data_IF_679278724233
#
_entry.id   IF_679278724233
#
_cell.length_a   1.000
_cell.length_b   1.000
_cell.length_c   1.000
_cell.angle_alpha   90.00
_cell.angle_beta   90.00
_cell.angle_gamma   90.00
#
_symmetry.space_group_name_H-M   'P 1'
#
loop_
_entity.id
_entity.type
_entity.pdbx_description
1 polymer ?
#
# COMPACT_ATOMS: atom_id res chain seq x y z
N UNK A 1 -0.46 -20.47 -10.72
CA UNK A 1 -1.58 -20.40 -9.44
C UNK A 1 -1.42 -19.07 -8.64
N UNK A 2 -2.60 -18.40 -8.85
CA UNK A 2 -2.34 -16.85 -7.82
C UNK A 2 -2.68 -17.27 -6.08
N UNK A 3 -1.75 -17.23 -4.75
CA UNK A 3 -1.70 -17.25 -3.81
C UNK A 3 -2.14 -15.97 -3.12
N UNK A 4 -3.92 -15.75 -2.51
CA UNK A 4 -4.11 -14.49 -1.61
C UNK A 4 -4.55 -14.82 -0.07
N UNK A 5 -3.31 -14.14 0.93
CA UNK A 5 -3.39 -14.59 2.10
C UNK A 5 -4.41 -13.24 2.73
N UNK A 6 -4.94 -13.56 3.80
CA UNK A 6 -6.57 -12.32 4.50
C UNK A 6 -7.28 -12.66 3.35
N UNK A 7 -7.57 -13.72 2.79
CA UNK A 7 -8.41 -13.01 1.62
C UNK A 7 -9.73 -13.12 1.67
N UNK A 8 -10.19 -13.32 3.29
CA UNK A 8 -11.46 -13.63 3.75
C UNK A 8 -11.88 -12.43 3.99
N UNK A 9 -11.07 -11.21 4.34
CA UNK A 9 -10.88 -9.66 4.25
C UNK A 9 -11.17 -9.01 3.22
N UNK A 10 -11.98 -7.59 3.52
CA UNK A 10 -12.59 -6.57 2.52
C UNK A 10 -11.54 -6.81 1.30
N UNK A 11 -10.42 -6.62 1.40
CA UNK A 11 -9.38 -6.28 0.09
C UNK A 11 -9.34 -7.79 -0.63
N UNK A 12 -9.03 -8.63 0.63
CA UNK A 12 -8.89 -10.12 0.02
C UNK A 12 -9.79 -10.22 -0.75
N UNK A 13 -11.10 -10.58 -0.64
CA UNK A 13 -12.45 -10.46 -1.03
C UNK A 13 -12.44 -9.59 -2.76
N UNK A 14 -12.27 -8.45 -2.77
CA UNK A 14 -12.33 -7.80 -3.97
C UNK A 14 -10.82 -8.02 -4.95
N UNK A 15 -9.76 -8.82 -4.11
CA UNK A 15 -8.48 -8.86 -5.23
C UNK A 15 -9.01 -10.56 -5.71
N UNK A 16 -9.48 -11.02 -5.08
CA UNK A 16 -9.96 -12.32 -5.32
C UNK A 16 -10.98 -12.30 -6.49
N UNK A 17 -12.19 -11.14 -6.81
CA UNK A 17 -13.13 -11.56 -7.61
C UNK A 17 -12.54 -10.50 -8.71
N UNK A 18 -11.52 -9.55 -8.34
CA UNK A 18 -10.95 -9.24 -9.40
C UNK A 18 -10.01 -10.42 -10.17
N UNK A 19 -8.85 -11.36 -9.83
CA UNK A 19 -8.16 -12.41 -10.31
C UNK A 19 -9.15 -13.31 -11.14
N UNK A 20 -10.15 -13.35 -10.00
CA UNK A 20 -10.98 -14.27 -11.20
C UNK A 20 -11.58 -13.66 -12.31
N UNK A 21 -12.25 -12.79 -12.28
CA UNK A 21 -12.77 -11.95 -13.80
C UNK A 21 -11.51 -12.30 -14.63
N UNK A 22 -11.03 -11.57 -14.40
CA UNK A 22 -9.28 -11.98 -15.09
C UNK A 22 -8.79 -13.49 -15.70
N UNK A 23 -9.71 -14.28 -15.09
CA UNK A 23 -9.56 -15.63 -15.75
C UNK A 23 -8.13 -16.16 -15.00
N UNK A 24 -7.57 -16.14 -13.71
CA UNK A 24 -6.64 -16.31 -13.24
C UNK A 24 -6.59 -17.32 -12.36
N UNK A 25 -6.24 -18.59 -11.54
CA UNK A 25 -6.93 -19.31 -11.22
C UNK A 25 -6.15 -18.59 -9.73
N UNK A 26 -7.03 -19.10 -8.94
CA UNK A 26 -6.63 -18.18 -7.32
C UNK A 26 -7.05 -19.29 -6.27
N UNK A 27 -5.85 -19.56 -5.57
CA UNK A 27 -6.24 -20.30 -4.09
C UNK A 27 -6.13 -19.22 -3.39
N UNK A 28 -7.11 -18.98 -2.11
CA UNK A 28 -7.37 -18.16 -1.02
C UNK A 28 -7.54 -18.81 0.30
N UNK A 29 -6.09 -18.10 1.05
CA UNK A 29 -6.15 -18.14 2.35
C UNK A 29 -6.40 -17.15 3.57
N UNK A 30 -6.85 -18.24 4.26
CA UNK A 30 -6.90 -17.07 5.62
C UNK A 30 -7.45 -18.11 7.04
N UNK A 31 -6.76 -17.61 7.96
CA UNK A 31 -7.41 -17.95 9.29
C UNK A 31 -8.79 -18.42 9.50
N UNK A 32 -9.73 -17.47 9.37
CA UNK A 32 -11.14 -17.11 9.18
C UNK A 32 -11.89 -18.40 8.17
N UNK A 33 -12.47 -19.33 8.62
CA UNK A 33 -13.49 -20.56 7.88
C UNK A 33 -14.31 -19.65 6.79
N UNK A 34 -14.45 -18.21 7.43
CA UNK A 34 -15.18 -17.92 5.87
C UNK A 34 -14.24 -17.65 4.76
N UNK A 35 -13.09 -17.96 4.84
CA UNK A 35 -12.68 -18.24 3.40
C UNK A 35 -13.23 -19.03 1.99
N UNK A 36 -14.12 -20.27 2.60
CA UNK A 36 -14.53 -21.19 2.15
C UNK A 36 -15.45 -20.48 1.04
N UNK A 37 -16.19 -19.34 1.46
CA UNK A 37 -17.28 -18.79 0.78
C UNK A 37 -16.53 -18.25 -0.42
N UNK A 38 -15.63 -18.18 -0.76
CA UNK A 38 -15.08 -17.20 -2.07
C UNK A 38 -15.06 -18.76 -2.91
N UNK A 39 -14.81 -19.74 -2.65
CA UNK A 39 -15.46 -20.38 -3.63
C UNK A 39 -16.75 -20.08 -4.57
N UNK A 40 -17.94 -19.62 -4.11
CA UNK A 40 -19.05 -18.74 -4.48
C UNK A 40 -18.05 -17.36 -5.35
N UNK A 41 -16.91 -17.25 -5.37
CA UNK A 41 -16.36 -15.67 -6.14
C UNK A 41 -15.72 -16.39 -7.40
N UNK A 42 -15.43 -17.66 -7.39
CA UNK A 42 -15.00 -18.54 -8.49
C UNK A 42 -13.43 -18.49 -7.85
N UNK A 43 -12.82 -18.36 -6.34
CA UNK A 43 -11.52 -19.30 -6.18
C UNK A 43 -11.42 -20.57 -6.41
N UNK A 44 -10.55 -21.41 -7.61
CA UNK A 44 -10.25 -22.34 -7.77
C UNK A 44 -9.60 -23.08 -6.34
N UNK A 45 -9.35 -22.87 -5.27
CA UNK A 45 -8.87 -23.10 -4.36
C UNK A 45 -9.10 -22.32 -2.73
N UNK A 46 -9.70 -23.05 -2.09
CA UNK A 46 -10.14 -22.04 -0.51
C UNK A 46 -9.14 -22.83 0.63
N UNK A 47 -8.44 -22.19 1.69
CA UNK A 47 -7.40 -23.07 2.44
C UNK A 47 -7.97 -22.48 4.30
N UNK A 48 -8.47 -22.93 4.83
CA UNK A 48 -8.21 -22.09 6.23
C UNK A 48 -7.06 -22.55 7.04
N UNK A 49 -6.46 -21.44 7.07
CA UNK A 49 -4.78 -22.45 7.19
C UNK A 49 -4.13 -20.95 8.29
N UNK A 50 -3.46 -21.54 9.40
CA UNK A 50 -2.87 -20.13 10.13
C UNK A 50 -1.34 -20.16 9.59
N UNK A 51 -0.77 -18.86 9.05
CA UNK A 51 0.26 -19.31 8.10
C UNK A 51 1.25 -19.55 9.63
N UNK A 52 1.33 -19.27 10.48
CA UNK A 52 2.60 -19.57 11.48
C UNK A 52 2.55 -20.82 11.44
N UNK A 53 1.60 -21.77 11.04
CA UNK A 53 2.14 -23.12 11.17
C UNK A 53 2.56 -23.17 10.13
N UNK A 54 3.66 -24.13 10.10
CA UNK A 54 5.10 -24.70 9.13
C UNK A 54 4.49 -25.32 7.69
N UNK A 55 3.51 -26.80 8.62
CA UNK A 55 2.77 -27.32 7.50
C UNK A 55 1.89 -26.60 6.63
N UNK A 56 1.22 -25.63 7.09
CA UNK A 56 -0.16 -25.23 6.67
C UNK A 56 0.54 -24.01 5.79
N UNK A 57 1.64 -23.57 6.07
CA UNK A 57 2.54 -22.91 4.75
C UNK A 57 2.65 -23.87 3.37
N UNK A 58 3.29 -24.27 4.15
CA UNK A 58 4.06 -25.22 2.61
C UNK A 58 2.64 -25.77 2.26
N UNK A 59 1.44 -26.56 2.42
CA UNK A 59 0.87 -26.62 1.89
C UNK A 59 -0.12 -25.12 0.95
N UNK A 60 -0.31 -24.54 1.88
CA UNK A 60 -0.72 -23.06 1.17
C UNK A 60 0.49 -22.95 -0.47
N UNK A 61 1.42 -22.85 -0.43
CA UNK A 61 2.49 -22.53 -1.00
C UNK A 61 2.77 -23.52 -2.38
N UNK A 62 2.03 -24.90 -2.15
CA UNK A 62 2.54 -25.62 -2.94
C UNK A 62 1.89 -25.50 -4.33
N UNK A 63 2.62 -25.34 -5.48
CA UNK A 63 2.17 -24.99 -6.86
C UNK A 63 1.61 -23.57 -7.02
N UNK A 64 2.20 -22.79 -6.27
CA UNK A 64 2.04 -21.30 -6.43
C UNK A 64 2.95 -20.88 -7.59
N UNK A 65 3.04 -19.81 -8.31
CA UNK A 65 3.63 -19.20 -9.13
C UNK A 65 3.67 -17.49 -8.41
N UNK A 66 2.36 -16.78 -7.77
CA UNK A 66 2.75 -16.00 -7.05
C UNK A 66 2.14 -15.44 -6.58
N UNK A 67 2.48 -14.95 -5.42
CA UNK A 67 2.53 -14.32 -3.70
C UNK A 67 1.43 -13.16 -3.96
N UNK A 68 0.39 -13.16 -3.26
CA UNK A 68 -0.69 -11.42 -2.75
C UNK A 68 -0.85 -11.42 -1.65
N UNK A 69 0.85 -11.33 -0.82
CA UNK A 69 0.36 -11.30 0.65
C UNK A 69 -0.23 -9.88 1.04
N UNK A 70 -1.53 -10.04 1.56
CA UNK A 70 -1.89 -9.15 3.20
C UNK A 70 -1.95 -9.71 4.12
N UNK A 71 -1.29 -8.52 4.80
CA UNK A 71 -1.05 -9.08 6.29
C UNK A 71 -2.07 -8.53 7.26
N UNK A 72 -2.26 -9.38 8.16
CA UNK A 72 -3.55 -9.11 9.01
C UNK A 72 -4.00 -7.96 9.31
N UNK A 73 -4.64 -7.39 9.56
CA UNK A 73 -4.83 -6.38 10.13
C UNK A 73 -4.69 -5.67 11.84
N UNK A 74 -4.07 -5.24 12.39
CA UNK A 74 -3.47 -5.11 13.72
C UNK A 74 -3.30 -6.36 13.90
N UNK A 75 -2.76 -7.31 13.49
CA UNK A 75 -2.42 -8.87 14.19
C UNK A 75 -0.77 -8.20 15.02
N UNK A 76 -0.60 -8.83 16.44
CA UNK A 76 0.54 -8.48 16.99
C UNK A 76 1.78 -9.55 16.37
N UNK A 77 1.69 -10.51 15.38
CA UNK A 77 2.68 -11.30 14.86
C UNK A 77 2.78 -11.15 13.61
N UNK A 78 1.87 -9.58 12.63
CA UNK A 78 1.69 -9.55 11.30
C UNK A 78 3.59 -9.69 11.11
N UNK A 79 4.69 -9.40 11.15
CA UNK A 79 5.50 -9.32 10.60
C UNK A 79 6.12 -10.46 10.80
N UNK A 80 6.19 -11.35 12.12
CA UNK A 80 6.33 -12.68 11.79
C UNK A 80 5.61 -13.73 10.89
N UNK A 81 3.95 -13.30 10.66
CA UNK A 81 3.40 -13.87 9.56
C UNK A 81 4.37 -13.64 8.34
N UNK A 82 4.07 -12.28 7.57
CA UNK A 82 4.99 -12.20 6.84
C UNK A 82 5.85 -12.79 6.30
N UNK A 83 7.24 -12.59 7.40
CA UNK A 83 8.53 -13.51 7.33
C UNK A 83 8.36 -14.71 6.86
N UNK A 84 7.24 -15.23 7.71
CA UNK A 84 7.45 -16.83 7.26
C UNK A 84 7.05 -17.17 6.00
N UNK A 85 5.85 -16.39 5.70
CA UNK A 85 5.33 -16.34 4.10
C UNK A 85 6.53 -16.05 3.04
N UNK A 86 7.33 -14.97 3.24
CA UNK A 86 7.95 -14.39 2.49
C UNK A 86 9.23 -15.75 2.07
N UNK A 87 9.48 -16.77 3.30
CA UNK A 87 10.58 -17.48 3.23
C UNK A 87 9.87 -18.24 2.78
N UNK A 88 8.87 -19.12 2.55
CA UNK A 88 8.35 -20.40 2.36
C UNK A 88 8.19 -20.01 0.46
N UNK A 89 8.09 -18.37 0.21
CA UNK A 89 7.42 -18.24 -1.11
C UNK A 89 9.08 -18.92 -1.62
N UNK A 90 10.17 -18.30 -1.18
CA UNK A 90 11.47 -18.69 -1.46
C UNK A 90 11.46 -19.99 -1.70
N UNK A 91 11.53 -20.75 -0.83
CA UNK A 91 11.77 -22.51 -0.51
C UNK A 91 10.75 -22.99 -1.94
N UNK A 92 9.98 -22.44 -2.16
CA UNK A 92 8.74 -22.80 -3.06
C UNK A 92 9.13 -22.91 -4.51
N UNK A 93 9.95 -21.32 -4.51
CA UNK A 93 10.91 -21.40 -6.29
C UNK A 93 9.28 -20.40 -6.90
N UNK A 94 8.37 -19.71 -5.46
CA UNK A 94 7.45 -18.77 -6.65
C UNK A 94 8.36 -17.30 -7.25
N UNK A 95 7.69 -17.38 -8.47
CA UNK A 95 8.33 -16.13 -9.35
C UNK A 95 7.95 -14.94 -9.10
N UNK A 96 6.65 -14.52 -8.27
CA UNK A 96 6.41 -13.22 -7.71
C UNK A 96 5.99 -12.93 -6.87
N UNK A 97 6.65 -12.40 -5.70
CA UNK A 97 5.70 -11.64 -4.36
C UNK A 97 5.19 -10.34 -4.33
N UNK A 98 3.72 -10.42 -4.33
CA UNK A 98 3.53 -8.87 -4.10
C UNK A 98 2.99 -8.87 -2.67
N UNK A 99 3.80 -7.74 -2.02
CA UNK A 99 3.77 -7.38 -0.93
C UNK A 99 2.63 -6.26 -0.76
N UNK A 100 1.43 -6.50 0.34
CA UNK A 100 0.35 -5.16 0.42
C UNK A 100 0.98 -4.49 2.03
N UNK A 101 1.46 -3.75 1.33
CA UNK A 101 2.33 -2.42 2.81
C UNK A 101 1.13 -1.27 3.07
N UNK A 102 1.69 -0.26 3.60
CA UNK A 102 0.88 1.08 3.49
C UNK A 102 1.72 1.78 3.28
N UNK A 103 1.62 3.28 3.04
CA UNK A 103 2.06 4.71 2.57
C UNK A 103 3.02 5.08 3.96
N UNK A 104 4.09 5.27 3.73
CA UNK A 104 4.71 5.86 5.22
C UNK A 104 5.13 4.95 5.86
N UNK A 105 5.43 3.70 5.69
CA UNK A 105 6.16 2.54 6.55
C UNK A 105 6.82 2.97 7.42
N UNK A 106 7.87 3.97 7.45
CA UNK A 106 8.75 4.38 7.94
C UNK A 106 8.66 5.56 9.30
N UNK A 107 7.48 5.42 9.46
CA UNK A 107 6.67 6.41 10.65
C UNK A 107 6.71 5.26 11.94
N UNK A 108 7.84 5.89 13.14
CA UNK A 108 7.99 4.84 14.35
C UNK A 108 6.93 4.52 15.42
N UNK A 109 6.25 5.87 15.41
CA UNK A 109 5.18 5.56 16.16
C UNK A 109 3.88 4.77 15.30
N UNK A 110 3.92 4.22 14.07
CA UNK A 110 2.61 3.79 13.49
C UNK A 110 2.83 2.32 14.08
N UNK A 111 3.07 1.62 15.12
CA UNK A 111 3.41 0.13 15.48
C UNK A 111 2.49 -0.47 13.86
N UNK A 112 1.47 -1.00 13.50
CA UNK A 112 1.05 -1.60 11.85
C UNK A 112 1.90 -1.06 11.14
N UNK A 113 2.26 0.48 11.03
CA UNK A 113 3.00 0.62 9.93
C UNK A 113 4.62 -0.28 10.05
N UNK A 114 5.12 0.30 10.86
CA UNK A 114 6.23 -1.32 11.29
C UNK A 114 5.98 -2.44 11.38
N UNK A 115 5.10 -3.12 11.53
CA UNK A 115 4.84 -4.24 11.03
C UNK A 115 5.14 -4.40 9.13
N UNK A 116 4.82 -3.88 8.51
CA UNK A 116 4.52 -3.80 7.01
C UNK A 116 6.22 -3.33 6.74
N UNK A 117 6.89 -2.46 7.53
CA UNK A 117 8.22 -2.38 7.04
C UNK A 117 9.32 -3.71 7.65
N UNK A 118 8.89 -4.21 8.11
CA UNK A 118 9.61 -4.98 8.74
C UNK A 118 9.53 -6.47 7.50
N UNK A 119 8.48 -6.28 6.95
CA UNK A 119 8.67 -7.53 5.85
C UNK A 119 8.88 -6.77 4.51
N UNK A 120 8.13 -5.71 4.21
CA UNK A 120 9.22 -4.70 3.40
C UNK A 120 10.37 -5.13 3.33
N UNK A 121 11.67 -4.80 4.01
CA UNK A 121 12.63 -4.96 4.55
C UNK A 121 13.09 -6.39 4.13
N UNK A 122 12.26 -7.28 4.41
CA UNK A 122 12.47 -9.22 4.46
C UNK A 122 12.47 -9.49 3.21
N UNK A 123 11.25 -8.46 2.01
CA UNK A 123 11.45 -9.21 0.42
C UNK A 123 12.53 -8.36 0.08
N UNK A 124 12.71 -6.87 -0.22
CA UNK A 124 13.53 -6.46 -0.32
C UNK A 124 15.26 -7.58 -0.60
N UNK A 125 15.35 -8.18 0.41
CA UNK A 125 16.48 -8.78 0.82
C UNK A 125 16.73 -9.99 0.33
N UNK A 126 15.54 -10.54 -0.33
CA UNK A 126 15.28 -11.63 -0.69
C UNK A 126 15.68 -11.96 -2.04
N UNK A 127 16.05 -12.99 -2.83
CA UNK A 127 16.13 -13.21 -4.54
C UNK A 127 14.76 -13.35 -4.96
N UNK A 128 13.42 -13.90 -4.36
CA UNK A 128 12.53 -13.37 -4.63
C UNK A 128 11.86 -12.27 -5.85
N UNK A 129 11.42 -12.01 -7.30
CA UNK A 129 11.06 -11.03 -8.02
C UNK A 129 9.49 -10.49 -7.21
N UNK A 130 9.78 -9.05 -6.94
CA UNK A 130 8.76 -8.85 -6.08
C UNK A 130 7.90 -7.31 -6.65
N UNK A 131 6.79 -6.77 -6.03
CA UNK A 131 6.03 -5.76 -5.91
C UNK A 131 5.88 -5.07 -4.49
N UNK A 132 5.87 -3.85 -4.23
CA UNK A 132 5.71 -3.61 -2.41
C UNK A 132 4.42 -2.60 -3.26
N UNK A 133 3.25 -2.50 -3.01
CA UNK A 133 2.24 -2.39 -3.13
C UNK A 133 1.66 -1.61 -1.13
N UNK A 134 1.90 0.12 -1.69
CA UNK A 134 1.76 1.21 -0.26
C UNK A 134 0.88 2.19 -0.26
N UNK A 135 -0.69 1.29 -0.29
CA UNK A 135 -1.58 1.93 -0.43
C UNK A 135 -2.15 3.64 0.84
N UNK A 136 -2.44 4.02 0.49
CA UNK A 136 -3.16 4.69 1.16
C UNK A 136 -4.44 5.06 2.10
N UNK A 137 -4.44 5.94 2.51
CA UNK A 137 -5.78 5.41 3.70
C UNK A 137 -7.03 5.08 2.64
N UNK A 138 -8.07 3.82 2.76
CA UNK A 138 -8.68 3.56 2.10
C UNK A 138 -10.44 4.30 2.41
N UNK A 139 -10.98 4.69 0.65
CA UNK A 139 -12.36 5.42 1.00
C UNK A 139 -13.48 4.40 1.74
N UNK A 140 -12.97 2.78 1.29
CA UNK A 140 -13.78 2.45 2.14
C UNK A 140 -13.95 1.84 3.46
N UNK A 141 -13.25 3.05 3.96
CA UNK A 141 -13.52 3.09 5.68
C UNK A 141 -14.05 3.85 6.41
N UNK A 142 -14.64 5.47 4.87
CA UNK A 142 -15.79 6.12 5.07
C UNK A 142 -17.06 5.86 5.27
N UNK A 143 -17.66 5.98 5.83
CA UNK A 143 -19.49 6.13 6.15
C UNK A 143 -19.51 7.39 5.07
N UNK A 144 -19.89 6.81 3.67
CA UNK A 144 -20.14 8.24 2.90
C UNK A 144 -21.16 8.21 2.83
N UNK A 145 -22.70 7.41 3.53
CA UNK A 145 -24.24 7.92 3.32
C UNK A 145 -23.75 9.09 4.79
N UNK A 146 -23.12 8.25 5.83
CA UNK A 146 -23.11 8.80 6.92
C UNK A 146 -22.95 10.49 6.08
N UNK A 147 -22.13 10.96 6.22
CA UNK A 147 -21.07 12.16 5.48
C UNK A 147 -21.82 12.82 4.63
N UNK A 148 -22.34 12.15 3.61
CA UNK A 148 -23.60 13.19 2.54
C UNK A 148 -24.98 13.89 3.77
N UNK A 149 -25.40 13.15 4.64
CA UNK A 149 -26.60 13.30 5.43
C UNK A 149 -26.17 14.28 6.12
N UNK A 150 -24.87 14.01 6.89
CA UNK A 150 -24.39 14.99 8.00
C UNK A 150 -23.95 16.44 7.12
N UNK A 151 -23.78 16.52 6.02
CA UNK A 151 -22.61 17.74 5.11
C UNK A 151 -21.71 17.72 5.61
N UNK A 152 -20.79 16.99 6.67
CA UNK A 152 -19.37 17.16 7.28
C UNK A 152 -19.05 15.99 7.26
N UNK A 153 -17.56 15.45 7.39
CA UNK A 153 -17.05 14.87 7.61
C UNK A 153 -16.01 14.47 8.24
N UNK A 154 -16.25 14.13 9.34
CA UNK A 154 -15.57 14.29 10.50
C UNK A 154 -14.13 13.17 10.80
N UNK A 155 -13.33 13.94 10.87
CA UNK A 155 -11.64 12.80 11.35
C UNK A 155 -11.47 13.22 12.63
N UNK A 156 -10.76 12.00 12.91
CA UNK A 156 -10.30 11.68 14.30
C UNK A 156 -9.18 12.26 14.62
N UNK A 157 -8.79 13.27 13.49
CA UNK A 157 -7.86 14.46 14.23
C UNK A 157 -8.10 15.62 13.84
N UNK A 158 -7.01 16.63 14.62
CA UNK A 158 -6.99 17.98 14.49
C UNK A 158 -7.63 18.55 12.41
N UNK A 159 -7.54 19.21 12.00
CA UNK A 159 -7.35 19.47 10.85
C UNK A 159 -6.11 20.75 10.71
N UNK A 160 -5.28 20.45 12.12
CA UNK A 160 -3.86 20.96 12.27
C UNK A 160 -2.81 19.87 12.24
N UNK A 161 -3.39 18.83 12.19
CA UNK A 161 -1.99 17.86 12.86
C UNK A 161 -1.43 17.51 11.46
N UNK A 162 0.28 17.15 12.16
CA UNK A 162 1.22 16.89 11.08
C UNK A 162 1.11 15.50 10.41
N UNK A 163 -0.30 15.34 9.50
CA UNK A 163 -0.59 14.61 8.42
C UNK A 163 -1.32 15.29 6.98
N UNK A 164 -0.55 14.88 6.11
CA UNK A 164 -1.30 14.83 4.70
C UNK A 164 -2.74 15.31 4.57
N UNK A 165 -2.61 16.62 4.77
CA UNK A 165 -4.89 16.69 4.45
C UNK A 165 -4.73 17.45 3.14
N UNK A 166 -5.54 16.32 2.67
CA UNK A 166 -5.73 16.93 0.65
C UNK A 166 -6.99 17.20 0.88
N UNK A 167 -7.07 18.33 0.89
CA UNK A 167 -8.38 19.06 0.16
C UNK A 167 -8.63 18.84 -1.38
N UNK A 168 -9.48 18.26 -1.16
CA UNK A 168 -10.00 17.76 -3.13
C UNK A 168 -10.88 18.94 -2.98
N UNK A 169 -10.71 19.58 -4.59
CA UNK A 169 -11.33 20.42 -5.26
C UNK A 169 -12.55 19.93 -6.24
N UNK A 170 -13.43 20.53 -6.73
CA UNK A 170 -14.46 20.41 -7.84
C UNK A 170 -14.14 19.52 -8.11
N UNK A 171 -14.39 17.82 -9.05
CA UNK A 171 -13.75 17.52 -9.84
C UNK A 171 -14.68 17.75 -11.24
N UNK A 172 -14.05 17.51 -11.94
CA UNK A 172 -14.34 17.42 -13.52
C UNK A 172 -14.42 16.38 -14.44
N UNK A 173 -15.42 15.64 -15.07
CA UNK A 173 -15.83 14.32 -15.29
C UNK A 173 -15.97 14.60 -16.80
N UNK A 174 -15.44 13.78 -17.43
CA UNK A 174 -15.27 13.61 -19.12
C UNK A 174 -16.82 12.52 -18.80
N UNK A 175 -17.39 11.73 -19.45
CA UNK A 175 -18.28 10.30 -19.77
C UNK A 175 -18.24 10.49 -21.39
N UNK A 176 -17.89 8.55 -21.83
CA UNK A 176 -18.05 8.00 -22.74
C UNK A 176 -18.87 7.28 -22.36
N UNK A 177 -19.71 6.81 -22.83
CA UNK A 177 -20.62 5.85 -22.74
C UNK A 177 -20.49 5.16 -20.76
N UNK A 178 -20.01 3.78 -21.23
CA UNK A 178 -19.88 3.33 -19.43
C UNK A 178 -18.77 3.44 -19.46
N UNK A 179 -17.87 4.57 -19.51
CA UNK A 179 -16.59 5.10 -19.63
C UNK A 179 -16.88 6.82 -18.79
N UNK A 180 -15.43 7.12 -18.16
CA UNK A 180 -15.38 8.31 -17.56
C UNK A 180 -13.97 8.68 -17.29
N UNK A 181 -13.72 9.73 -17.57
CA UNK A 181 -12.49 10.45 -16.70
C UNK A 181 -12.51 11.34 -15.87
N UNK A 182 -12.30 11.15 -14.81
CA UNK A 182 -12.68 12.57 -13.88
C UNK A 182 -11.27 13.07 -13.23
N UNK A 183 -11.07 14.03 -13.21
CA UNK A 183 -10.05 15.08 -13.15
C UNK A 183 -10.49 16.07 -11.77
N UNK A 184 -9.58 15.56 -10.25
CA UNK A 184 -9.91 16.21 -9.55
C UNK A 184 -8.26 16.74 -9.30
N UNK A 185 -8.59 18.38 -8.99
CA UNK A 185 -7.41 19.34 -8.32
C UNK A 185 -7.28 19.27 -6.79
N UNK A 186 -6.02 18.91 -6.65
CA UNK A 186 -5.89 18.43 -4.99
C UNK A 186 -4.99 19.68 -4.04
N UNK A 187 -5.09 19.91 -3.44
CA UNK A 187 -3.97 20.88 -2.45
C UNK A 187 -3.87 20.00 -0.84
N UNK A 188 -2.76 19.52 -1.09
CA UNK A 188 -1.63 18.45 -0.06
C UNK A 188 -1.30 19.24 0.74
N UNK A 189 -1.52 19.69 1.88
CA UNK A 189 -1.25 20.47 3.09
C UNK A 189 -0.03 19.62 4.15
N UNK A 190 0.90 20.40 4.66
CA UNK A 190 1.59 19.30 5.93
C UNK A 190 2.04 20.86 6.50
N UNK A 191 1.53 20.57 7.68
CA UNK A 191 2.32 21.31 8.71
C UNK A 191 3.54 20.93 9.23
N UNK A 192 4.68 21.79 9.15
CA UNK A 192 5.92 21.36 9.30
C UNK A 192 6.57 22.11 10.45
N UNK A 193 7.89 21.73 10.87
CA UNK A 193 8.63 22.95 11.48
C UNK A 193 9.93 22.28 11.62
N UNK A 194 10.53 23.61 10.43
CA UNK A 194 11.86 23.32 10.79
C UNK A 194 12.61 24.18 11.48
N UNK A 195 13.97 24.00 12.06
CA UNK A 195 14.52 24.81 12.76
C UNK A 195 13.68 25.66 13.93
N UNK A 196 12.74 24.87 14.41
CA UNK A 196 11.84 25.45 15.05
C UNK A 196 10.54 26.67 14.56
N UNK A 197 10.65 26.87 13.37
CA UNK A 197 9.80 27.81 12.75
C UNK A 197 8.76 26.78 12.20
N UNK A 198 7.37 27.27 12.48
CA UNK A 198 6.21 26.82 12.08
C UNK A 198 6.10 26.98 10.63
N UNK A 199 5.97 25.80 9.91
CA UNK A 199 5.55 26.54 8.31
C UNK A 199 4.63 25.58 7.82
N UNK A 200 3.91 26.18 6.53
CA UNK A 200 3.04 25.01 6.03
C UNK A 200 3.86 24.72 4.15
N UNK A 201 3.99 23.58 4.17
CA UNK A 201 4.13 22.97 2.66
C UNK A 201 2.88 22.57 2.13
N UNK A 202 2.57 23.38 0.96
CA UNK A 202 1.81 23.31 -0.13
C UNK A 202 2.13 22.45 -1.14
N UNK A 203 1.29 21.65 -1.78
CA UNK A 203 2.05 20.50 -2.72
C UNK A 203 0.53 20.28 -3.41
N UNK A 204 0.65 21.01 -5.06
CA UNK A 204 -0.71 20.85 -5.77
C UNK A 204 -0.50 19.70 -6.88
N UNK A 205 -1.80 19.20 -6.57
CA UNK A 205 -1.61 18.07 -7.75
C UNK A 205 -2.90 17.67 -8.24
N UNK A 206 -2.92 16.75 -8.98
CA UNK A 206 -3.91 16.48 -9.53
C UNK A 206 -4.50 15.11 -9.78
N UNK A 207 -5.76 14.50 -9.09
CA UNK A 207 -5.91 13.24 -9.28
C UNK A 207 -6.60 12.90 -10.34
N UNK A 208 -6.46 11.98 -11.31
CA UNK A 208 -6.66 11.54 -12.78
C UNK A 208 -7.26 10.04 -12.89
N UNK A 209 -8.36 10.28 -12.39
CA UNK A 209 -9.41 8.67 -12.50
C UNK A 209 -9.60 8.27 -13.40
N UNK A 210 -9.86 7.12 -14.08
CA UNK A 210 -10.31 5.82 -14.90
C UNK A 210 -11.48 5.48 -14.14
N UNK A 211 -12.74 6.16 -14.19
CA UNK A 211 -13.99 5.25 -14.32
C UNK A 211 -14.65 4.29 -14.93
N UNK A 212 -15.44 3.17 -14.83
CA UNK A 212 -16.06 2.75 -15.54
C UNK A 212 -17.47 2.06 -15.06
N UNK A 213 -18.74 2.47 -15.52
CA UNK A 213 -19.85 1.52 -15.28
C UNK A 213 -20.23 0.33 -15.76
N UNK A 214 -20.09 -0.47 -14.20
CA UNK A 214 -20.39 -2.05 -14.49
C UNK A 214 -21.85 -2.19 -13.94
N UNK A 215 -22.79 -2.72 -14.74
CA UNK A 215 -24.48 -2.53 -14.35
C UNK A 215 -25.02 -1.08 -13.96
N UNK A 216 -25.83 -0.64 -12.83
CA UNK A 216 -25.85 0.44 -12.10
C UNK A 216 -24.61 1.56 -11.71
N UNK A 217 -23.19 0.83 -11.40
CA UNK A 217 -22.90 1.41 -10.08
C UNK A 217 -21.44 2.02 -11.58
N UNK A 218 -21.42 2.85 -11.51
CA UNK A 218 -19.74 3.46 -11.27
C UNK A 218 -18.40 2.96 -10.29
N UNK A 219 -17.23 2.62 -11.01
CA UNK A 219 -16.55 2.17 -10.22
C UNK A 219 -15.12 2.88 -10.26
N UNK A 220 -13.92 2.76 -9.99
CA UNK A 220 -12.51 3.54 -10.15
C UNK A 220 -11.98 2.12 -10.65
N UNK A 221 -11.56 2.35 -11.93
CA UNK A 221 -10.26 1.40 -12.38
C UNK A 221 -8.92 2.19 -12.37
N UNK A 222 -8.76 3.09 -12.12
CA UNK A 222 -7.17 3.35 -12.09
C UNK A 222 -7.60 4.98 -11.26
N UNK A 223 -6.47 5.44 -10.69
CA UNK A 223 -6.32 6.88 -10.19
C UNK A 223 -4.56 7.32 -10.33
N UNK A 224 -4.34 8.38 -11.18
CA UNK A 224 -3.05 8.55 -11.60
C UNK A 224 -2.45 10.20 -11.12
N UNK A 225 -1.69 10.21 -10.35
CA UNK A 225 -2.08 11.61 -9.35
C UNK A 225 -0.77 12.20 -10.03
N UNK A 226 -0.65 13.50 -10.64
CA UNK A 226 0.17 14.59 -10.99
C UNK A 226 0.60 15.43 -10.40
N UNK A 227 1.79 15.41 -9.58
CA UNK A 227 2.21 16.33 -8.61
C UNK A 227 2.34 17.93 -9.73
N UNK A 228 1.92 18.88 -9.66
CA UNK A 228 1.89 20.64 -10.18
C UNK A 228 2.71 21.17 -9.75
N UNK A 229 2.83 21.48 -8.57
CA UNK A 229 3.67 22.92 -7.54
C UNK A 229 3.77 22.56 -6.24
N UNK A 230 4.43 22.46 -5.94
CA UNK A 230 4.85 22.96 -4.23
C UNK A 230 5.78 24.18 -3.70
N UNK A 231 5.08 24.61 -2.92
CA UNK A 231 4.96 25.93 -2.15
C UNK A 231 5.59 25.51 -0.53
N UNK A 232 6.49 26.27 -0.22
CA UNK A 232 6.39 25.94 1.10
C UNK A 232 6.21 27.71 1.72
N UNK A 233 5.58 27.77 2.37
CA UNK A 233 5.02 29.18 3.05
C UNK A 233 5.22 29.39 4.73
N UNK A 234 5.32 30.64 4.94
CA UNK A 234 5.65 30.68 6.42
C UNK A 234 7.41 31.78 6.90
N UNK A 235 8.02 31.61 6.24
CA UNK A 235 9.38 32.57 5.93
C UNK A 235 10.57 31.94 5.33
N UNK A 236 11.23 32.96 4.58
CA UNK A 236 12.09 33.09 4.12
C UNK A 236 13.34 31.66 4.85
N UNK A 237 13.50 30.66 4.45
CA UNK A 237 14.66 29.96 5.52
C UNK A 237 16.09 29.79 4.69
N UNK A 238 16.86 30.37 5.51
CA UNK A 238 18.47 31.15 5.49
C UNK A 238 19.29 29.46 5.68
N UNK A 239 19.02 28.69 5.27
CA UNK A 239 20.04 27.63 5.38
C UNK A 239 21.42 28.04 5.54
N UNK A 240 22.52 28.26 6.51
CA UNK A 240 23.71 28.64 6.86
C UNK A 240 24.74 27.84 5.94
N UNK A 241 25.31 28.34 5.40
CA UNK A 241 26.56 27.44 4.19
C UNK A 241 27.55 26.37 4.93
N UNK A 242 27.36 26.60 6.61
CA UNK A 242 28.08 26.13 6.86
C UNK A 242 27.16 24.29 7.68
N UNK A 243 25.85 24.65 7.59
CA UNK A 243 24.67 23.44 7.66
C UNK A 243 24.44 22.73 6.90
N UNK A 244 25.34 22.94 5.55
CA UNK A 244 25.40 22.26 3.70
C UNK A 244 26.26 21.30 4.06
N UNK A 245 26.24 20.37 4.75
CA UNK A 245 27.05 18.93 5.18
C UNK A 245 28.29 19.38 4.12
N UNK A 246 29.90 18.65 4.48
CA UNK A 246 30.55 18.73 3.69
C UNK A 246 30.57 17.69 2.28
N UNK A 247 30.71 17.46 1.39
CA UNK A 247 30.83 16.63 0.69
C UNK A 247 31.76 15.20 0.85
N UNK A 248 31.29 14.37 1.87
CA UNK A 248 32.37 13.08 2.17
C UNK A 248 32.57 11.87 1.24
N UNK A 249 32.93 12.05 0.26
CA UNK A 249 33.30 11.06 -1.34
C UNK A 249 34.25 9.78 -0.62
N UNK A 250 34.50 9.84 0.74
CA UNK A 250 35.59 8.54 1.18
C UNK A 250 34.56 8.00 1.93
N UNK A 251 33.17 8.07 2.33
CA UNK A 251 32.48 7.66 2.77
C UNK A 251 30.99 7.10 1.80
N UNK A 252 30.84 8.01 0.85
CA UNK A 252 30.30 7.59 -0.17
C UNK A 252 30.80 6.16 -1.01
N UNK A 253 32.45 6.09 -0.84
CA UNK A 253 32.71 5.27 -1.66
C UNK A 253 33.16 3.97 -0.82
N UNK A 254 33.13 4.29 0.53
CA UNK A 254 33.13 2.95 1.68
C UNK A 254 31.61 1.84 1.51
N UNK A 255 30.56 3.40 1.73
CA UNK A 255 29.17 2.98 0.79
C UNK A 255 28.87 2.09 0.03
N UNK A 256 29.21 2.77 -1.27
CA UNK A 256 29.08 1.55 -2.45
C UNK A 256 30.34 -0.09 -2.10
N UNK A 257 31.51 0.65 -1.68
CA UNK A 257 31.87 -0.56 -1.24
C UNK A 257 31.38 -2.09 -0.88
N UNK A 258 30.63 -1.39 0.32
CA UNK A 258 29.30 -2.28 1.32
C UNK A 258 28.38 -2.73 0.14
N UNK A 259 27.70 -1.74 -0.61
CA UNK A 259 26.98 -2.67 -1.31
C UNK A 259 27.19 -3.37 -2.72
N UNK A 260 28.65 -3.20 -3.30
CA UNK A 260 29.13 -4.20 -3.94
C UNK A 260 29.33 -5.61 -3.35
N UNK A 261 30.04 -5.95 -2.21
CA UNK A 261 30.04 -6.89 -1.32
C UNK A 261 28.41 -7.49 -1.45
N UNK A 262 27.24 -6.59 -0.97
CA UNK A 262 26.00 -7.43 -0.79
C UNK A 262 25.75 -7.72 -1.97
N UNK A 263 25.55 -7.21 -2.90
CA UNK A 263 25.36 -7.90 -4.34
C UNK A 263 26.00 -8.45 -5.06
N UNK A 264 27.07 -9.00 -4.58
CA UNK A 264 27.97 -10.04 -5.02
C UNK A 264 27.63 -11.48 -4.18
N UNK A 265 27.54 -11.48 -2.90
CA UNK A 265 27.19 -12.08 -1.90
C UNK A 265 25.95 -13.11 -1.52
N UNK A 266 24.77 -13.07 -2.71
CA UNK A 266 24.22 -13.70 -2.53
C UNK A 266 23.43 -14.76 -3.41
#
# INVERSE_FOLDING_TARGET
MILVTAAAGRTGRSLVRALVHEGKPVRAVDIAPSVGELRALGAKETLVADLLEPARRREAMAGVETVVHIGPLFHHREAEIGHAVVAEARRAGVGHFVQFSVVHPQIEALLNHQAKLAVERFVLQSPVPFTILQPMHYLQNIDVPGTVRAGTHRKPFAHEARLAAHQVHAPAARVHGDRAHVEAPVTIRFAVTIDGVRARLLADARLNYRVERRADEWRVLSLDAVYEETTLTGTRLVVPEAELGDDRPEEVAAFYAKVRDWLNGG
#
